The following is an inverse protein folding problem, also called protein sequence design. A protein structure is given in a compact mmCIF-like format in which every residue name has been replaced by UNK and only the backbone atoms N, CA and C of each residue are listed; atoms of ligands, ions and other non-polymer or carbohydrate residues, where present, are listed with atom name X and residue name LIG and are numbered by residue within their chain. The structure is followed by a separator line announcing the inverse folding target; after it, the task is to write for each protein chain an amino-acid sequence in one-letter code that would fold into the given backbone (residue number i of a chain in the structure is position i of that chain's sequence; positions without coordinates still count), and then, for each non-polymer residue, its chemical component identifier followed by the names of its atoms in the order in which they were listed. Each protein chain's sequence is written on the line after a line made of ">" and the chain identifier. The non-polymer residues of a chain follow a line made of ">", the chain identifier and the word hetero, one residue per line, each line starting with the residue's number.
data_IF_136928294383
#
_entry.id   IF_136928294383
#
_cell.length_a   1.000
_cell.length_b   1.000
_cell.length_c   1.000
_cell.angle_alpha   90.00
_cell.angle_beta   90.00
_cell.angle_gamma   90.00
#
_symmetry.space_group_name_H-M   'P 1'
#
loop_
_entity.id
_entity.type
_entity.pdbx_description
1 polymer ?
#
# COMPACT_ATOMS: atom_id res chain seq x y z
N UNK A 1 -20.11 17.55 12.19
CA UNK A 1 -20.91 16.99 10.68
C UNK A 1 -21.32 16.20 10.36
N UNK A 2 -22.33 15.94 9.49
CA UNK A 2 -23.31 14.94 9.19
C UNK A 2 -23.08 14.09 7.38
N UNK A 3 -22.29 13.13 7.49
CA UNK A 3 -21.77 12.43 6.49
C UNK A 3 -23.02 11.91 5.93
N UNK A 4 -22.63 11.72 4.29
CA UNK A 4 -23.85 10.92 3.49
C UNK A 4 -23.81 9.68 4.35
N UNK A 5 -25.28 9.22 4.28
CA UNK A 5 -25.42 7.41 4.66
C UNK A 5 -24.71 6.39 3.47
N UNK A 6 -24.22 7.20 2.19
CA UNK A 6 -23.18 5.81 1.61
C UNK A 6 -21.76 6.17 2.24
N UNK A 7 -21.58 6.71 2.86
CA UNK A 7 -20.35 6.00 3.74
C UNK A 7 -20.41 5.04 4.88
N UNK A 8 -21.36 4.84 5.12
CA UNK A 8 -21.73 3.50 5.92
C UNK A 8 -21.89 2.06 5.32
N UNK A 9 -21.69 2.17 3.94
CA UNK A 9 -21.47 1.16 3.22
C UNK A 9 -20.19 0.63 2.86
N UNK A 10 -19.10 1.82 2.67
CA UNK A 10 -17.53 1.27 3.16
C UNK A 10 -17.21 1.15 4.39
N UNK A 11 -18.03 1.20 5.36
CA UNK A 11 -17.14 0.72 6.76
C UNK A 11 -17.97 -0.92 6.73
N UNK A 12 -16.60 -1.81 6.69
CA UNK A 12 -16.71 -3.24 6.92
C UNK A 12 -15.76 -4.24 6.46
N UNK A 13 -15.90 -5.40 6.04
CA UNK A 13 -15.05 -6.73 6.36
C UNK A 13 -13.63 -6.07 5.57
N UNK A 14 -13.71 -5.02 4.65
CA UNK A 14 -12.47 -4.47 3.76
C UNK A 14 -11.31 -3.86 4.92
N UNK A 15 -11.71 -3.63 5.84
CA UNK A 15 -10.61 -2.38 7.21
C UNK A 15 -10.32 -3.84 7.90
N UNK A 16 -11.03 -4.45 8.15
CA UNK A 16 -10.72 -5.84 9.54
C UNK A 16 -9.43 -6.09 8.73
N UNK A 17 -9.20 -6.41 7.62
CA UNK A 17 -8.13 -7.22 6.99
C UNK A 17 -6.46 -6.50 7.56
N UNK A 18 -6.21 -4.76 8.01
CA UNK A 18 -5.50 -4.60 7.75
C UNK A 18 -4.98 -4.81 9.38
N UNK A 19 -6.24 -5.01 10.42
CA UNK A 19 -5.65 -5.56 11.71
C UNK A 19 -4.98 -6.49 11.56
N UNK A 20 -5.42 -7.55 10.88
CA UNK A 20 -4.89 -8.77 10.41
C UNK A 20 -3.09 -8.52 10.67
N UNK A 21 -3.26 -7.88 9.57
CA UNK A 21 -1.49 -7.33 8.67
C UNK A 21 -0.68 -7.21 9.92
N UNK A 22 -1.40 -6.18 10.45
CA UNK A 22 -0.47 -5.16 11.53
C UNK A 22 -0.23 -6.18 12.56
N UNK A 23 -0.91 -6.84 13.11
CA UNK A 23 -0.54 -7.89 14.06
C UNK A 23 0.39 -8.94 13.79
N UNK A 24 0.16 -9.45 12.14
CA UNK A 24 1.01 -10.14 11.82
C UNK A 24 2.13 -9.54 11.70
N UNK A 25 2.76 -8.44 11.18
CA UNK A 25 3.83 -7.67 11.28
C UNK A 25 4.73 -7.25 12.94
N UNK A 26 3.83 -7.25 13.41
CA UNK A 26 4.24 -7.27 14.97
C UNK A 26 4.89 -8.87 15.44
N UNK A 27 4.04 -9.84 15.28
CA UNK A 27 5.17 -11.12 15.42
C UNK A 27 6.16 -11.03 14.86
N UNK A 28 5.95 -10.55 13.56
CA UNK A 28 6.96 -10.87 12.62
C UNK A 28 8.46 -10.13 13.58
N UNK A 29 8.00 -9.03 13.53
CA UNK A 29 9.19 -8.36 14.37
C UNK A 29 9.55 -8.58 15.69
N UNK A 30 8.79 -8.98 16.24
CA UNK A 30 9.16 -9.97 17.82
C UNK A 30 9.74 -11.54 17.26
N UNK A 31 10.11 -11.99 16.04
CA UNK A 31 11.01 -13.07 16.19
C UNK A 31 10.04 -14.22 15.77
N UNK A 32 9.03 -14.03 15.66
CA UNK A 32 7.79 -15.49 15.22
C UNK A 32 7.71 -15.42 13.59
N UNK A 33 8.42 -17.19 13.26
CA UNK A 33 7.70 -17.13 12.42
C UNK A 33 6.76 -17.40 11.62
N UNK A 34 6.46 -16.40 10.75
CA UNK A 34 5.08 -15.72 10.14
C UNK A 34 5.03 -15.89 8.80
N UNK A 35 4.28 -16.31 7.85
CA UNK A 35 3.86 -16.43 6.45
C UNK A 35 3.29 -15.12 6.35
N UNK A 36 3.48 -14.51 5.57
CA UNK A 36 2.63 -13.51 5.15
C UNK A 36 1.93 -13.39 4.09
N UNK A 37 0.45 -13.76 3.99
CA UNK A 37 -0.44 -13.50 2.75
C UNK A 37 -1.40 -12.52 2.94
N UNK A 38 -1.30 -11.34 3.56
CA UNK A 38 -2.15 -10.02 4.06
C UNK A 38 -1.99 -9.37 2.81
N UNK A 39 -0.98 -9.14 1.93
CA UNK A 39 -0.93 -8.10 1.09
C UNK A 39 -0.42 -8.69 -0.03
N UNK A 40 -1.05 -8.10 -1.30
CA UNK A 40 -0.94 -8.41 -2.31
C UNK A 40 0.21 -8.24 -3.61
N UNK A 41 1.17 -7.19 -3.01
CA UNK A 41 2.15 -6.25 -3.46
C UNK A 41 3.35 -7.62 -3.37
N UNK A 42 3.38 -7.34 -4.88
CA UNK A 42 5.04 -8.55 -4.92
C UNK A 42 6.28 -7.98 -4.52
N UNK A 43 6.92 -9.50 -3.94
CA UNK A 43 7.85 -9.27 -2.96
C UNK A 43 9.41 -9.00 -4.15
N UNK A 44 9.13 -9.05 -5.23
CA UNK A 44 10.19 -8.34 -6.21
C UNK A 44 10.20 -6.76 -6.57
N UNK A 45 11.30 -6.35 -6.17
CA UNK A 45 11.38 -4.79 -6.39
C UNK A 45 10.84 -4.49 -7.67
N UNK A 46 10.33 -3.04 -7.88
CA UNK A 46 10.27 -2.90 -9.23
C UNK A 46 11.13 -2.20 -10.49
N UNK A 47 11.32 -2.81 -11.90
CA UNK A 47 12.34 -3.16 -12.57
C UNK A 47 12.96 -1.88 -12.99
N UNK A 48 14.51 -1.92 -12.44
CA UNK A 48 15.34 -0.72 -12.84
C UNK A 48 14.86 0.51 -13.89
N UNK A 49 14.55 0.01 -15.20
CA UNK A 49 13.92 0.75 -16.31
C UNK A 49 13.25 1.49 -15.67
N UNK A 50 12.24 1.03 -14.80
CA UNK A 50 10.99 2.09 -14.39
C UNK A 50 11.14 3.02 -13.33
N UNK A 51 12.59 2.45 -12.27
CA UNK A 51 12.77 3.40 -11.43
C UNK A 51 13.77 4.71 -11.74
N UNK A 52 14.85 4.25 -13.30
CA UNK A 52 15.43 5.80 -13.49
C UNK A 52 14.80 6.48 -14.23
N UNK A 53 13.85 6.08 -15.08
CA UNK A 53 12.40 6.42 -15.93
C UNK A 53 11.75 7.82 -14.69
N UNK A 54 11.47 6.99 -13.69
CA UNK A 54 10.62 8.08 -12.94
C UNK A 54 11.72 9.04 -11.92
N UNK A 55 12.98 8.57 -11.80
CA UNK A 55 13.93 9.37 -11.24
C UNK A 55 14.26 10.55 -12.55
N UNK A 56 14.24 10.33 -13.68
CA UNK A 56 14.86 10.90 -14.93
C UNK A 56 13.43 12.43 -15.09
N UNK A 57 12.12 11.60 -14.87
CA UNK A 57 11.01 12.48 -15.08
C UNK A 57 10.89 13.85 -13.79
N UNK A 58 11.29 13.14 -12.38
CA UNK A 58 11.20 13.88 -11.72
C UNK A 58 12.56 15.15 -11.83
N UNK A 59 13.56 14.90 -12.15
CA UNK A 59 14.52 15.85 -12.38
C UNK A 59 14.20 16.71 -13.82
N UNK A 60 13.55 16.37 -14.55
CA UNK A 60 12.77 17.13 -15.64
C UNK A 60 12.22 17.88 -14.52
N UNK A 61 11.96 17.97 -13.63
CA UNK A 61 10.31 18.89 -13.28
C UNK A 61 9.02 18.54 -14.03
N UNK A 62 8.76 17.34 -14.62
CA UNK A 62 7.75 16.83 -15.24
C UNK A 62 6.30 16.23 -13.56
N UNK A 63 6.14 17.34 -13.04
CA UNK A 63 5.34 17.47 -12.28
C UNK A 63 3.36 18.00 -12.29
N UNK A 64 3.89 18.59 -13.42
CA UNK A 64 2.39 19.12 -14.27
C UNK A 64 1.26 18.04 -14.25
N UNK A 65 0.18 18.77 -14.66
CA UNK A 65 -0.74 17.61 -15.50
C UNK A 65 -0.30 17.09 -16.21
N UNK A 66 -0.56 15.87 -16.63
CA UNK A 66 0.09 15.16 -17.93
C UNK A 66 -1.18 15.77 -18.83
N UNK A 67 -0.36 15.87 -20.15
CA UNK A 67 -0.90 15.94 -21.04
C UNK A 67 -1.10 15.11 -22.28
#
# INVERSE_FOLDING_TARGET
>A
MKYSARTKRVTGRGAAGWGVHSEAMRLREAGHDVIMLTVGDPDQAPPEKLIEATIAALRAHQTGYAR
#
